data_IF_976057104738
#
_entry.id   IF_976057104738
#
_cell.length_a   1.000
_cell.length_b   1.000
_cell.length_c   1.000
_cell.angle_alpha   90.00
_cell.angle_beta   90.00
_cell.angle_gamma   90.00
#
_symmetry.space_group_name_H-M   'P 1'
#
loop_
_entity.id
_entity.type
_entity.pdbx_description
1 polymer ?
#
# COMPACT_ATOMS: atom_id res chain seq x y z
N UNK A 1 24.81 -9.58 26.00
CA UNK A 1 25.83 -8.85 25.79
C UNK A 1 25.99 -7.62 25.73
N UNK A 2 25.80 -7.07 24.82
CA UNK A 2 25.71 -5.33 24.77
C UNK A 2 25.17 -4.43 25.92
N UNK A 3 23.46 -5.14 25.91
CA UNK A 3 23.07 -4.23 27.00
C UNK A 3 23.30 -3.93 28.23
N UNK A 4 24.12 -5.25 28.90
CA UNK A 4 24.56 -5.44 29.80
C UNK A 4 25.72 -5.60 30.10
N UNK A 5 26.98 -5.32 29.05
CA UNK A 5 28.16 -5.82 29.45
C UNK A 5 28.87 -5.05 28.68
N UNK A 6 28.40 -3.65 27.72
CA UNK A 6 28.73 -2.79 27.10
C UNK A 6 27.74 -2.10 26.16
N UNK A 7 27.47 -1.55 27.17
CA UNK A 7 26.03 -0.19 27.54
C UNK A 7 26.49 1.35 26.41
N UNK A 8 27.87 1.45 26.27
CA UNK A 8 28.44 2.47 25.52
C UNK A 8 28.08 2.39 24.33
N UNK A 9 27.69 0.95 23.42
CA UNK A 9 27.92 0.79 22.32
C UNK A 9 26.20 0.97 21.35
N UNK A 10 26.58 1.36 20.34
CA UNK A 10 25.26 2.16 19.64
C UNK A 10 24.54 0.80 18.57
N UNK A 11 24.03 -0.31 18.37
CA UNK A 11 24.65 -1.10 17.86
C UNK A 11 22.89 -1.28 17.06
N UNK A 12 23.16 -0.84 15.40
CA UNK A 12 22.08 -1.31 14.50
C UNK A 12 22.64 -2.45 13.46
N UNK A 13 21.70 -3.06 13.59
CA UNK A 13 21.15 -4.48 12.58
C UNK A 13 20.26 -4.51 11.31
N UNK A 14 20.78 -4.43 10.32
CA UNK A 14 19.44 -4.12 8.68
C UNK A 14 19.18 -6.21 8.33
N UNK A 15 18.31 -6.27 8.33
CA UNK A 15 18.31 -7.30 7.25
C UNK A 15 16.13 -7.50 6.92
N UNK A 16 16.41 -7.93 5.46
CA UNK A 16 14.86 -8.03 5.18
C UNK A 16 14.54 -9.46 5.73
N UNK A 17 14.97 -10.52 6.83
CA UNK A 17 14.69 -11.11 7.18
C UNK A 17 14.65 -11.17 9.03
N UNK A 18 15.13 -10.13 9.30
CA UNK A 18 15.10 -10.44 10.80
C UNK A 18 14.34 -10.81 11.83
N UNK A 19 13.20 -10.36 11.50
CA UNK A 19 11.95 -10.65 12.71
C UNK A 19 11.78 -11.94 12.48
N UNK A 20 12.21 -13.26 11.23
CA UNK A 20 11.76 -14.52 11.27
C UNK A 20 13.55 -15.26 11.79
N UNK A 21 14.89 -14.25 11.16
CA UNK A 21 15.94 -15.18 11.89
C UNK A 21 16.31 -14.73 13.47
N UNK A 22 15.49 -13.71 13.81
CA UNK A 22 15.15 -13.93 15.11
C UNK A 22 14.42 -14.62 16.05
N UNK A 23 13.95 -16.07 15.27
CA UNK A 23 12.72 -16.95 15.65
C UNK A 23 13.12 -18.14 15.32
N UNK A 24 14.99 -18.59 15.73
CA UNK A 24 15.08 -19.91 15.39
C UNK A 24 14.84 -20.37 16.96
N UNK A 25 14.69 -21.96 16.86
CA UNK A 25 13.78 -23.14 17.18
C UNK A 25 14.65 -22.53 18.63
N UNK A 26 15.79 -22.44 18.75
CA UNK A 26 16.95 -22.15 20.53
C UNK A 26 17.39 -21.27 20.97
N UNK A 27 17.26 -20.17 20.13
CA UNK A 27 17.08 -18.52 21.05
C UNK A 27 16.46 -17.52 21.38
N UNK A 28 15.85 -17.57 22.47
CA UNK A 28 14.89 -16.47 23.14
C UNK A 28 15.27 -14.90 22.30
N UNK A 29 13.99 -14.70 21.71
CA UNK A 29 13.95 -13.31 21.14
C UNK A 29 14.23 -12.50 22.35
N UNK A 30 15.44 -11.28 22.50
CA UNK A 30 15.72 -10.34 23.54
C UNK A 30 14.49 -9.38 24.03
N UNK A 31 13.48 -9.85 24.13
CA UNK A 31 12.77 -8.91 24.76
C UNK A 31 13.03 -7.78 25.74
N UNK A 32 12.24 -6.35 25.53
CA UNK A 32 12.95 -4.93 25.79
C UNK A 32 14.43 -4.53 25.88
N UNK A 33 15.00 -5.36 24.83
CA UNK A 33 16.45 -5.16 24.46
C UNK A 33 16.85 -4.69 23.17
N UNK A 34 15.51 -4.75 22.68
CA UNK A 34 15.72 -4.03 21.01
C UNK A 34 14.81 -3.01 20.47
N UNK A 35 14.73 -2.05 19.81
CA UNK A 35 13.70 -1.45 19.36
C UNK A 35 13.92 -1.93 17.81
N UNK A 36 12.25 -2.33 17.24
CA UNK A 36 12.43 -2.48 15.92
C UNK A 36 12.19 -1.66 14.88
N UNK A 37 12.80 -1.48 13.85
CA UNK A 37 12.32 0.08 12.77
C UNK A 37 12.37 -0.96 11.81
N UNK A 38 10.84 -0.19 11.36
CA UNK A 38 10.64 -1.37 9.25
C UNK A 38 10.81 -0.06 9.18
N UNK A 39 11.64 -0.32 7.54
CA UNK A 39 11.70 0.47 6.54
C UNK A 39 11.30 -0.03 5.61
N UNK A 40 9.99 0.89 5.33
CA UNK A 40 9.12 0.97 3.90
C UNK A 40 9.65 1.90 2.68
N UNK A 41 9.17 1.05 1.56
CA UNK A 41 9.56 2.29 0.46
C UNK A 41 9.34 3.61 0.92
N UNK A 42 10.10 4.46 -0.05
CA UNK A 42 9.26 6.03 0.23
C UNK A 42 8.34 6.25 -0.13
N UNK A 43 7.70 7.29 0.62
CA UNK A 43 6.25 7.92 0.18
C UNK A 43 6.07 8.81 -0.76
N UNK A 44 4.96 9.12 -1.00
CA UNK A 44 4.94 10.87 -2.57
C UNK A 44 5.58 11.69 -1.81
N UNK A 45 5.51 12.14 -0.61
CA UNK A 45 5.78 13.54 -0.08
C UNK A 45 7.67 13.20 -0.51
N UNK A 46 8.31 11.97 0.05
CA UNK A 46 9.88 11.51 0.17
C UNK A 46 10.19 11.83 -1.32
N UNK A 47 9.62 10.98 -2.30
CA UNK A 47 9.70 11.26 -3.88
C UNK A 47 9.52 12.80 -4.56
N UNK A 48 8.90 13.47 -3.74
CA UNK A 48 9.05 14.62 -4.16
C UNK A 48 9.95 15.37 -4.19
N UNK A 49 10.33 15.15 -2.71
CA UNK A 49 11.39 15.97 -2.20
C UNK A 49 12.84 15.41 -3.05
N UNK A 50 12.47 14.07 -3.22
CA UNK A 50 13.80 13.60 -4.19
C UNK A 50 13.95 14.22 -5.24
N UNK A 51 13.17 14.47 -6.06
CA UNK A 51 13.05 15.07 -7.75
C UNK A 51 12.29 16.43 -7.85
N UNK A 52 11.83 16.75 -7.01
CA UNK A 52 11.25 18.10 -7.99
C UNK A 52 12.00 19.16 -6.24
N UNK A 53 12.16 18.70 -5.38
CA UNK A 53 13.13 19.52 -3.77
C UNK A 53 12.13 19.94 -2.83
N UNK A 54 12.92 20.56 -2.17
CA UNK A 54 12.09 20.48 -0.37
C UNK A 54 10.47 21.30 -0.59
N UNK A 55 10.50 22.60 -1.22
CA UNK A 55 9.17 23.69 -1.06
C UNK A 55 8.23 22.97 -1.48
N UNK A 56 8.23 22.12 -2.63
CA UNK A 56 6.49 21.34 -3.15
C UNK A 56 6.88 19.97 -1.48
N UNK A 57 7.40 19.20 -1.62
CA UNK A 57 7.22 18.00 -0.59
C UNK A 57 7.03 18.93 1.02
N UNK A 58 7.18 20.52 1.22
CA UNK A 58 7.18 20.95 2.58
C UNK A 58 5.94 21.45 2.60
N UNK A 59 5.32 21.99 1.30
CA UNK A 59 3.82 21.83 1.03
C UNK A 59 2.80 21.50 1.16
N UNK A 60 3.10 19.70 0.61
CA UNK A 60 2.60 18.88 1.02
C UNK A 60 2.36 18.44 2.00
N UNK A 61 3.57 18.37 2.95
CA UNK A 61 3.83 18.22 4.61
C UNK A 61 2.55 19.17 5.19
N UNK A 62 2.45 20.47 5.13
CA UNK A 62 1.63 21.54 5.73
C UNK A 62 0.29 21.33 5.32
N UNK A 63 0.21 20.66 4.26
CA UNK A 63 -1.11 20.38 3.78
C UNK A 63 -1.85 21.76 3.14
N UNK A 64 -0.83 22.73 2.90
CA UNK A 64 -1.26 24.15 2.35
C UNK A 64 -2.05 23.83 1.18
N UNK A 65 -3.55 24.16 0.88
CA UNK A 65 -4.55 23.67 0.22
C UNK A 65 -4.47 25.10 -1.17
N UNK A 66 -4.60 25.97 -0.36
CA UNK A 66 -4.37 27.08 -1.17
C UNK A 66 -3.35 27.28 -2.47
N UNK A 67 -1.69 27.32 -1.91
CA UNK A 67 -0.62 26.44 -2.58
C UNK A 67 -1.15 25.63 -3.46
N UNK A 68 -0.96 24.54 -3.15
CA UNK A 68 -1.43 23.10 -3.93
C UNK A 68 -1.98 22.82 -4.82
N UNK A 69 -3.23 23.84 -4.80
CA UNK A 69 -4.38 24.20 -6.08
C UNK A 69 -3.74 24.40 -7.20
N UNK A 70 -2.79 25.80 -6.78
CA UNK A 70 -2.06 26.29 -8.01
C UNK A 70 -1.17 25.62 -8.58
N UNK A 71 -0.85 24.31 -8.24
CA UNK A 71 0.14 23.42 -8.73
C UNK A 71 -0.44 22.17 -8.91
N UNK A 72 -1.89 21.78 -9.25
CA UNK A 72 -2.39 20.51 -9.40
C UNK A 72 -1.90 19.85 -10.11
N UNK A 73 -1.80 20.63 -11.44
CA UNK A 73 -1.16 20.12 -12.56
C UNK A 73 0.05 19.25 -12.85
N UNK A 74 0.91 20.13 -12.05
CA UNK A 74 2.40 19.30 -11.51
C UNK A 74 2.38 18.47 -10.55
N UNK A 75 1.30 18.68 -9.45
CA UNK A 75 1.54 17.00 -8.60
C UNK A 75 1.01 15.95 -9.35
N UNK A 76 0.08 16.00 -10.18
CA UNK A 76 -0.88 15.31 -11.25
C UNK A 76 0.04 14.57 -11.64
N UNK A 77 1.22 15.48 -12.44
CA UNK A 77 1.90 14.41 -13.48
C UNK A 77 2.92 13.84 -12.07
N UNK A 78 3.40 14.46 -11.19
CA UNK A 78 4.40 13.78 -10.24
C UNK A 78 4.04 12.42 -9.55
N UNK A 79 2.19 12.58 -9.69
CA UNK A 79 1.89 11.39 -8.67
C UNK A 79 1.84 10.06 -9.87
N UNK A 80 1.70 10.38 -11.39
CA UNK A 80 2.17 9.58 -12.27
C UNK A 80 3.32 9.14 -12.91
N UNK A 81 4.19 10.02 -12.59
CA UNK A 81 5.60 9.34 -12.66
C UNK A 81 5.70 8.73 -11.25
N UNK A 82 5.14 8.69 -10.15
CA UNK A 82 5.36 7.68 -9.12
C UNK A 82 5.19 6.87 -8.58
N UNK A 83 3.55 6.90 -9.34
CA UNK A 83 3.04 5.12 -9.93
C UNK A 83 3.99 4.05 -11.11
N UNK A 84 4.22 5.21 -11.53
CA UNK A 84 5.66 4.66 -12.36
C UNK A 84 6.40 3.53 -11.67
N UNK A 85 7.21 4.58 -10.80
CA UNK A 85 8.24 4.61 -10.11
C UNK A 85 8.36 3.88 -8.92
N UNK A 86 7.32 4.51 -8.39
CA UNK A 86 7.77 3.68 -6.67
C UNK A 86 8.63 3.86 -5.86
N UNK A 87 8.17 4.07 -4.62
CA UNK A 87 9.02 4.30 -3.89
C UNK A 87 10.42 3.24 -3.32
N UNK A 88 10.82 2.77 -4.11
CA UNK A 88 12.17 2.04 -3.56
C UNK A 88 12.86 2.42 -4.02
N UNK A 89 13.92 3.47 -2.87
CA UNK A 89 14.95 4.14 -2.81
C UNK A 89 16.29 4.09 -4.04
N UNK A 90 16.42 2.77 -4.27
CA UNK A 90 17.27 3.09 -4.98
C UNK A 90 16.25 2.88 -6.80
N UNK A 91 15.62 3.27 -6.83
CA UNK A 91 14.75 3.26 -7.43
C UNK A 91 14.24 4.70 -8.22
N UNK A 92 14.10 5.38 -6.96
CA UNK A 92 13.74 7.27 -6.69
C UNK A 92 14.65 7.69 -7.44
N UNK A 93 16.89 6.65 -6.47
CA UNK A 93 17.55 7.72 -6.30
C UNK A 93 18.12 7.94 -8.20
N UNK A 94 17.47 7.19 -8.86
CA UNK A 94 18.29 6.80 -10.06
C UNK A 94 17.23 7.18 -11.43
N UNK A 95 16.08 7.45 -10.85
CA UNK A 95 14.82 8.37 -11.33
C UNK A 95 15.53 10.05 -11.28
N UNK A 96 15.28 10.17 -9.73
CA UNK A 96 15.77 11.76 -9.32
C UNK A 96 17.16 11.73 -10.51
N UNK A 97 18.38 11.22 -10.54
CA UNK A 97 19.37 11.74 -11.51
C UNK A 97 19.18 11.56 -13.20
N UNK A 98 18.19 11.37 -13.67
CA UNK A 98 17.76 11.14 -14.91
C UNK A 98 16.78 10.91 -15.76
N UNK A 99 15.66 10.68 -15.12
CA UNK A 99 14.44 10.70 -15.49
C UNK A 99 14.09 10.02 -16.21
N UNK A 100 14.99 8.77 -16.67
CA UNK A 100 14.51 7.42 -17.31
C UNK A 100 13.83 6.36 -16.43
N UNK A 101 12.29 6.32 -17.00
CA UNK A 101 11.70 5.48 -16.97
C UNK A 101 12.08 3.80 -17.11
N UNK A 102 12.61 3.94 -18.06
CA UNK A 102 13.35 2.46 -18.82
C UNK A 102 14.29 1.87 -17.83
N UNK A 103 15.25 2.93 -17.64
CA UNK A 103 16.04 2.49 -16.25
C UNK A 103 15.46 1.98 -14.51
N UNK A 104 14.29 3.03 -14.40
CA UNK A 104 13.96 2.35 -13.43
C UNK A 104 12.48 1.00 -13.06
N UNK A 105 12.45 0.64 -14.70
CA UNK A 105 11.59 -0.71 -14.84
C UNK A 105 13.20 -1.79 -14.77
N UNK A 106 14.09 -1.36 -15.28
CA UNK A 106 15.42 -2.43 -14.91
C UNK A 106 15.64 -2.86 -13.54
N UNK A 107 15.76 -1.73 -12.89
CA UNK A 107 15.85 -1.80 -11.45
C UNK A 107 14.64 -2.74 -10.63
N UNK A 108 13.60 -1.94 -10.98
CA UNK A 108 12.67 -3.09 -10.39
C UNK A 108 12.39 -4.15 -10.40
N UNK A 109 12.88 -5.04 -12.41
CA UNK A 109 12.89 -6.26 -12.57
C UNK A 109 13.91 -7.01 -11.63
N UNK A 110 15.25 -6.07 -11.20
CA UNK A 110 16.56 -6.65 -10.68
C UNK A 110 16.11 -7.10 -9.42
N UNK A 111 15.26 -5.89 -8.46
CA UNK A 111 14.68 -5.92 -7.06
C UNK A 111 13.89 -7.21 -6.89
N UNK A 112 12.97 -7.44 -8.18
CA UNK A 112 11.97 -9.04 -8.04
C UNK A 112 12.60 -9.27 -8.17
N UNK A 113 13.53 -10.13 -9.37
CA UNK A 113 14.46 -10.89 -9.06
C UNK A 113 15.08 -11.53 -8.34
N UNK A 114 15.48 -10.49 -7.17
CA UNK A 114 16.26 -10.73 -5.92
C UNK A 114 15.41 -11.36 -5.06
N UNK A 115 14.18 -10.77 -4.99
CA UNK A 115 13.17 -11.00 -3.90
C UNK A 115 12.86 -12.56 -4.14
N UNK A 116 12.38 -12.96 -5.81
CA UNK A 116 12.38 -14.47 -6.07
C UNK A 116 13.43 -15.26 -5.64
N UNK A 117 15.22 -15.06 -6.01
CA UNK A 117 16.27 -15.72 -5.15
C UNK A 117 16.11 -16.15 -3.71
N UNK A 118 15.64 -15.09 -3.04
CA UNK A 118 15.72 -14.77 -1.47
C UNK A 118 14.45 -15.75 -0.69
N UNK A 119 13.55 -16.11 -1.50
CA UNK A 119 12.67 -16.57 -1.31
C UNK A 119 13.01 -17.97 -1.23
N UNK A 120 14.05 -18.81 -1.70
CA UNK A 120 14.93 -20.09 -2.07
C UNK A 120 15.58 -20.28 -0.46
N UNK A 121 15.96 -19.27 -0.23
CA UNK A 121 17.15 -19.02 1.00
C UNK A 121 16.48 -19.93 2.36
N UNK A 122 15.23 -19.16 2.72
CA UNK A 122 14.97 -19.20 4.14
C UNK A 122 14.03 -19.91 3.98
N UNK A 123 12.33 -20.20 3.10
CA UNK A 123 11.75 -20.88 3.09
C UNK A 123 11.65 -22.56 2.43
N UNK A 124 10.73 -23.71 2.74
CA UNK A 124 11.26 -24.60 2.57
C UNK A 124 11.01 -24.88 1.07
N UNK A 125 11.16 -25.78 0.30
CA UNK A 125 11.39 -25.61 -0.90
C UNK A 125 9.30 -26.06 -1.70
N UNK A 126 9.26 -26.87 -0.64
CA UNK A 126 7.38 -26.56 -1.21
C UNK A 126 6.61 -25.46 -0.79
N UNK A 127 7.33 -24.47 0.00
CA UNK A 127 6.66 -22.85 0.23
C UNK A 127 7.16 -22.54 -1.09
N UNK A 128 8.48 -22.40 -1.24
CA UNK A 128 8.66 -21.46 -2.37
C UNK A 128 7.66 -21.18 -3.46
N UNK A 129 7.46 -22.04 -4.10
CA UNK A 129 6.66 -22.76 -5.60
C UNK A 129 5.35 -22.07 -5.07
N UNK A 130 4.68 -22.10 -3.89
CA UNK A 130 3.84 -21.34 -3.83
C UNK A 130 3.64 -19.91 -3.35
N UNK A 131 4.90 -19.41 -2.51
CA UNK A 131 4.99 -17.79 -2.62
C UNK A 131 5.01 -17.72 -4.25
N UNK A 132 5.78 -17.80 -4.83
CA UNK A 132 6.08 -17.72 -6.23
C UNK A 132 4.67 -17.24 -7.17
N UNK A 133 3.69 -18.04 -6.83
CA UNK A 133 2.60 -18.11 -7.60
C UNK A 133 1.59 -17.04 -6.68
N UNK A 134 1.79 -16.76 -5.54
CA UNK A 134 1.00 -15.92 -4.57
C UNK A 134 1.38 -14.25 -5.10
N UNK A 135 3.20 -14.28 -5.19
CA UNK A 135 3.13 -13.27 -5.61
C UNK A 135 3.18 -12.66 -7.33
N UNK A 136 2.97 -13.58 -8.54
CA UNK A 136 3.23 -13.36 -9.12
C UNK A 136 1.89 -13.42 -9.83
N UNK A 137 0.78 -13.79 -8.79
CA UNK A 137 -0.56 -13.37 -9.15
C UNK A 137 -1.30 -11.85 -8.94
N UNK A 138 -0.57 -11.06 -8.29
CA UNK A 138 -1.01 -9.79 -7.06
C UNK A 138 -1.62 -9.07 -8.43
N UNK A 139 -0.66 -8.86 -9.77
CA UNK A 139 -1.58 -8.11 -10.67
C UNK A 139 -2.74 -8.34 -10.98
N UNK A 140 -3.24 -9.84 -11.34
CA UNK A 140 -4.28 -10.01 -11.80
C UNK A 140 -5.53 -10.15 -10.74
N UNK A 141 -5.08 -10.37 -9.37
CA UNK A 141 -5.87 -10.19 -8.47
C UNK A 141 -6.48 -8.96 -7.66
N UNK A 142 -5.56 -7.69 -8.19
CA UNK A 142 -5.85 -6.32 -8.29
C UNK A 142 -6.75 -5.62 -9.07
N UNK A 143 -6.25 -6.54 -10.02
CA UNK A 143 -6.91 -5.51 -11.40
C UNK A 143 -8.64 -6.45 -11.58
N UNK A 144 -9.21 -7.41 -10.62
CA UNK A 144 -10.28 -7.83 -10.54
C UNK A 144 -11.64 -6.34 -9.75
N UNK A 145 -12.96 -6.24 -10.33
CA UNK A 145 -13.58 -5.38 -9.83
C UNK A 145 -13.68 -5.43 -8.33
N UNK A 146 -14.05 -6.68 -8.10
CA UNK A 146 -13.59 -7.39 -6.68
C UNK A 146 -12.37 -7.82 -6.36
N UNK A 147 -11.34 -6.94 -5.18
CA UNK A 147 -9.81 -7.10 -5.70
C UNK A 147 -10.13 -7.88 -4.63
N UNK A 148 -10.50 -8.72 -3.51
CA UNK A 148 -10.83 -9.63 -2.74
C UNK A 148 -9.98 -11.19 -3.16
N UNK A 149 -8.77 -11.41 -2.80
CA UNK A 149 -7.81 -12.64 -2.47
C UNK A 149 -9.19 -13.80 -2.80
N UNK A 150 -8.98 -14.48 -4.14
CA UNK A 150 -9.15 -15.47 -4.66
C UNK A 150 -8.11 -16.52 -4.75
N UNK A 151 -8.03 -17.43 -3.70
CA UNK A 151 -6.90 -18.80 -3.99
C UNK A 151 -7.23 -19.94 -5.10
N UNK A 152 -8.45 -19.75 -6.13
CA UNK A 152 -8.78 -20.55 -7.24
C UNK A 152 -8.09 -19.75 -8.53
N UNK A 153 -7.75 -18.67 -8.36
CA UNK A 153 -7.11 -17.71 -9.50
C UNK A 153 -5.59 -18.32 -9.39
N UNK A 154 -5.02 -18.89 -8.05
CA UNK A 154 -3.72 -19.61 -7.86
C UNK A 154 -3.23 -20.76 -9.15
N UNK A 155 -4.38 -21.92 -8.70
CA UNK A 155 -4.47 -22.88 -9.92
C UNK A 155 -5.61 -23.26 -9.65
N UNK A 156 -5.79 -24.08 -10.02
CA UNK A 156 -7.22 -24.95 -10.28
C UNK A 156 -7.55 -25.82 -8.39
N UNK A 157 -8.67 -25.59 -7.95
CA UNK A 157 -8.65 -26.44 -6.85
C UNK A 157 -7.73 -25.78 -5.58
N UNK A 158 -7.26 -24.92 -5.95
CA UNK A 158 -6.57 -23.84 -4.61
C UNK A 158 -7.60 -23.66 -3.22
N UNK A 159 -6.76 -24.17 -2.27
CA UNK A 159 -7.94 -23.39 -1.07
C UNK A 159 -6.78 -23.08 -0.19
N UNK A 160 -7.25 -22.27 0.50
CA UNK A 160 -6.86 -21.41 2.09
C UNK A 160 -5.49 -22.42 2.87
N UNK A 161 -6.29 -23.34 3.01
CA UNK A 161 -4.97 -24.05 4.15
C UNK A 161 -3.55 -24.57 2.83
N UNK A 162 -3.90 -24.28 1.92
CA UNK A 162 -2.71 -24.85 0.90
C UNK A 162 -1.85 -23.35 1.05
N UNK A 163 -2.23 -22.14 1.06
CA UNK A 163 -1.55 -21.27 1.06
C UNK A 163 -1.46 -20.12 2.27
N UNK A 164 -1.67 -20.75 3.31
CA UNK A 164 -1.50 -19.84 4.84
C UNK A 164 -0.21 -19.71 4.74
N UNK A 165 0.66 -21.03 5.01
CA UNK A 165 1.89 -20.63 5.24
C UNK A 165 2.99 -19.95 4.34
N UNK A 166 2.67 -19.66 2.97
CA UNK A 166 3.00 -18.78 2.05
C UNK A 166 2.36 -17.82 2.26
N UNK A 167 1.38 -17.30 2.29
CA UNK A 167 1.25 -15.96 2.39
C UNK A 167 1.57 -15.26 4.28
N UNK A 168 1.89 -16.13 4.57
CA UNK A 168 2.73 -15.81 6.09
C UNK A 168 4.27 -15.16 5.87
N UNK A 169 4.62 -15.92 5.16
CA UNK A 169 6.14 -15.85 4.55
C UNK A 169 6.35 -14.59 3.90
N UNK A 170 5.16 -13.93 3.02
CA UNK A 170 5.44 -13.21 2.18
C UNK A 170 4.91 -11.97 3.12
N UNK A 171 4.10 -11.68 4.10
CA UNK A 171 3.82 -10.95 4.84
C UNK A 171 4.89 -10.58 5.71
N UNK A 172 5.79 -11.49 6.53
CA UNK A 172 6.89 -11.91 7.16
C UNK A 172 7.98 -10.78 6.73
N UNK A 173 8.13 -10.94 5.40
CA UNK A 173 9.11 -10.41 4.12
C UNK A 173 8.83 -9.22 4.40
N UNK A 174 7.48 -8.63 4.51
CA UNK A 174 7.21 -7.40 4.11
C UNK A 174 6.79 -7.48 2.97
N UNK A 175 6.88 -7.73 1.94
CA UNK A 175 6.45 -7.70 0.55
C UNK A 175 5.29 -7.84 0.02
N UNK A 176 4.60 -8.14 0.83
CA UNK A 176 2.90 -8.24 0.75
C UNK A 176 2.30 -7.46 1.81
N UNK A 177 1.03 -6.68 2.09
CA UNK A 177 -0.15 -6.21 2.87
C UNK A 177 -0.91 -6.82 2.60
N UNK A 178 -1.78 -7.85 3.85
CA UNK A 178 -2.94 -8.31 3.90
C UNK A 178 -3.66 -7.11 4.74
N UNK A 179 -4.87 -6.75 4.04
CA UNK A 179 -6.16 -5.62 4.01
C UNK A 179 -7.29 -6.57 4.39
N UNK A 180 -7.61 -7.14 5.58
CA UNK A 180 -8.78 -7.66 6.01
C UNK A 180 -9.99 -7.04 5.96
N UNK A 181 -11.34 -8.00 5.90
CA UNK A 181 -12.82 -7.49 5.31
C UNK A 181 -13.11 -7.26 7.29
N UNK A 182 -13.68 -6.51 7.28
CA UNK A 182 -14.60 -5.96 8.28
C UNK A 182 -15.88 -6.46 8.38
N UNK A 183 -16.84 -7.13 9.48
CA UNK A 183 -18.33 -6.78 9.21
C UNK A 183 -19.07 -5.90 9.52
N UNK A 184 -18.52 -4.63 10.35
CA UNK A 184 -18.93 -3.56 10.82
C UNK A 184 -17.63 -2.63 10.68
N UNK A 185 -17.95 -1.15 10.55
CA UNK A 185 -17.64 -0.09 10.70
C UNK A 185 -17.40 0.49 12.19
N UNK A 186 -16.46 0.08 13.18
CA UNK A 186 -16.75 0.56 14.14
C UNK A 186 -15.36 -0.09 14.82
N UNK A 187 -14.61 1.19 15.50
CA UNK A 187 -13.80 1.07 16.53
C UNK A 187 -14.00 0.26 17.75
N UNK A 188 -12.54 -0.86 17.53
CA UNK A 188 -11.33 -0.87 16.90
C UNK A 188 -11.61 -1.54 15.50
N UNK A 189 -11.14 -1.19 14.60
CA UNK A 189 -11.58 -2.67 13.81
C UNK A 189 -11.22 -4.01 13.91
N UNK A 190 -10.32 -4.23 14.11
CA UNK A 190 -9.65 -5.37 14.54
C UNK A 190 -10.64 -6.27 15.13
N UNK A 191 -11.66 -5.63 15.78
CA UNK A 191 -13.07 -6.33 16.68
C UNK A 191 -14.09 -6.86 15.64
N UNK A 192 -13.51 -6.41 14.34
CA UNK A 192 -14.71 -6.98 13.34
C UNK A 192 -14.21 -7.23 12.34
N UNK A 193 -12.77 -7.61 12.33
CA UNK A 193 -12.48 -8.99 11.28
C UNK A 193 -12.94 -9.47 10.79
N UNK A 194 -13.35 -9.86 9.76
CA UNK A 194 -13.83 -11.18 9.03
C UNK A 194 -12.95 -12.28 8.19
N UNK A 195 -13.04 -13.36 8.61
CA UNK A 195 -11.51 -13.98 8.22
C UNK A 195 -12.32 -14.67 7.30
N UNK A 196 -12.96 -14.43 6.57
CA UNK A 196 -13.84 -15.26 5.17
C UNK A 196 -13.37 -14.27 3.96
N UNK A 197 -12.29 -13.08 4.22
CA UNK A 197 -11.56 -11.93 2.79
C UNK A 197 -11.00 -11.34 3.14
N UNK A 198 -9.83 -11.05 2.34
CA UNK A 198 -9.12 -10.25 2.60
C UNK A 198 -8.51 -9.50 1.18
N UNK A 199 -7.99 -8.42 0.70
CA UNK A 199 -7.44 -8.01 -0.22
C UNK A 199 -6.20 -8.05 0.11
N UNK A 200 -4.94 -8.28 -1.03
CA UNK A 200 -3.25 -8.30 -0.59
C UNK A 200 -2.96 -7.26 -1.62
N UNK A 201 -2.15 -6.41 -1.34
CA UNK A 201 -1.31 -4.69 -2.18
C UNK A 201 0.27 -5.93 -2.05
N UNK A 202 0.67 -5.12 -2.80
CA UNK A 202 2.45 -5.14 -3.01
C UNK A 202 3.08 -4.57 -1.88
N UNK A 203 4.29 -4.17 -1.59
CA UNK A 203 5.25 -3.54 -1.19
C UNK A 203 5.10 -2.34 -2.03
N UNK A 204 5.05 -2.15 -2.95
CA UNK A 204 5.30 -1.05 -3.88
C UNK A 204 4.34 -0.76 -5.06
N UNK A 205 4.13 0.19 -5.85
CA UNK A 205 3.61 0.41 -6.85
C UNK A 205 4.46 0.44 -7.33
N UNK A 206 5.94 0.60 -7.55
CA UNK A 206 6.28 0.22 -9.06
C UNK A 206 6.72 -1.07 -9.39
N UNK A 207 6.96 -1.86 -8.39
CA UNK A 207 6.83 -3.18 -8.00
C UNK A 207 5.81 -3.94 -8.70
N UNK A 208 4.51 -3.40 -8.19
CA UNK A 208 3.51 -3.86 -9.19
C UNK A 208 3.00 -3.53 -10.23
N UNK A 209 3.52 -2.73 -10.51
CA UNK A 209 3.68 -2.19 -12.26
C UNK A 209 4.65 -2.89 -13.05
N UNK A 210 5.72 -3.36 -12.42
CA UNK A 210 7.03 -4.28 -12.77
C UNK A 210 6.38 -5.95 -13.07
N UNK A 211 5.89 -6.39 -12.15
CA UNK A 211 5.17 -7.30 -11.40
C UNK A 211 3.86 -7.68 -13.17
N UNK A 212 3.66 -6.78 -13.50
CA UNK A 212 2.08 -6.88 -14.15
C UNK A 212 2.93 -6.52 -15.58
N UNK A 213 4.05 -6.60 -15.79
CA UNK A 213 4.57 -6.20 -17.41
C UNK A 213 4.13 -4.70 -17.93
N UNK A 214 3.53 -3.76 -17.13
CA UNK A 214 3.01 -2.54 -17.45
C UNK A 214 3.79 -1.35 -18.24
N UNK A 215 4.14 -0.97 -19.50
CA UNK A 215 4.75 -0.08 -20.11
C UNK A 215 4.60 1.26 -19.19
N UNK A 216 5.90 1.99 -19.05
CA UNK A 216 5.80 3.09 -18.19
C UNK A 216 4.58 3.96 -19.16
N UNK A 217 4.89 3.96 -20.78
CA UNK A 217 4.04 5.15 -21.29
C UNK A 217 3.03 4.80 -21.04
N UNK A 218 2.21 3.76 -20.81
CA UNK A 218 0.52 3.28 -20.70
C UNK A 218 0.22 4.16 -19.39
N UNK A 219 1.00 4.33 -18.58
CA UNK A 219 0.69 4.66 -17.28
C UNK A 219 0.71 6.72 -17.58
N UNK A 220 1.51 6.71 -18.11
CA UNK A 220 1.91 8.33 -18.54
C UNK A 220 1.15 8.63 -18.99
N UNK A 221 0.54 8.43 -20.30
CA UNK A 221 -0.37 8.90 -21.45
C UNK A 221 -1.16 7.71 -22.01
N UNK A 222 -1.28 6.73 -21.38
CA UNK A 222 -2.44 5.74 -21.89
C UNK A 222 -3.95 6.38 -21.96
N UNK A 223 -4.47 5.28 -23.30
CA UNK A 223 -5.91 6.20 -23.53
C UNK A 223 -6.68 5.13 -22.18
N UNK A 224 -7.99 5.96 -22.22
CA UNK A 224 -9.31 5.46 -21.29
C UNK A 224 -9.06 3.83 -21.12
N UNK A 225 -8.63 2.87 -22.29
CA UNK A 225 -8.49 1.24 -22.07
C UNK A 225 -7.63 0.96 -20.86
N UNK A 226 -6.91 1.88 -20.35
CA UNK A 226 -6.05 1.54 -18.76
C UNK A 226 -7.23 1.55 -17.67
N UNK A 227 -7.89 1.72 -17.59
CA UNK A 227 -8.92 2.46 -16.73
C UNK A 227 -8.92 1.46 -15.81
N UNK A 228 -8.78 0.72 -15.72
CA UNK A 228 -9.20 -1.05 -14.79
C UNK A 228 -7.79 -0.95 -14.00
N UNK A 229 -6.69 -1.14 -14.91
CA UNK A 229 -5.43 -0.70 -14.16
C UNK A 229 -4.55 0.03 -13.35
N UNK A 230 -5.49 1.38 -14.07
CA UNK A 230 -5.07 2.39 -12.98
C UNK A 230 -6.02 2.58 -12.06
N UNK A 231 -7.17 1.88 -11.59
CA UNK A 231 -7.77 1.94 -10.33
C UNK A 231 -6.72 1.21 -9.40
N UNK A 232 -6.07 -0.09 -9.90
CA UNK A 232 -5.55 -1.12 -9.32
C UNK A 232 -4.35 -0.42 -8.49
N UNK A 233 -3.43 0.62 -9.43
CA UNK A 233 -2.76 1.22 -9.36
C UNK A 233 -3.17 2.33 -8.28
N UNK A 234 -3.79 2.96 -8.32
CA UNK A 234 -4.39 3.63 -7.26
C UNK A 234 -4.63 3.94 -5.87
N UNK A 235 -5.50 2.55 -5.87
CA UNK A 235 -5.80 1.58 -4.46
C UNK A 235 -4.71 1.26 -3.71
N UNK A 236 -3.36 0.83 -4.85
CA UNK A 236 -2.29 0.72 -4.15
C UNK A 236 -1.52 1.46 -3.63
N UNK A 237 -1.59 2.37 -4.33
CA UNK A 237 -0.93 3.77 -3.64
C UNK A 237 -1.17 4.20 -2.66
N UNK A 238 -2.97 4.39 -2.47
CA UNK A 238 -3.71 4.60 -1.36
C UNK A 238 -3.00 3.67 0.10
N UNK A 239 -3.09 2.52 -0.52
CA UNK A 239 -2.51 1.54 0.49
C UNK A 239 -1.62 1.52 1.31
N UNK A 240 -0.30 1.68 0.01
CA UNK A 240 1.37 2.39 0.90
C UNK A 240 0.66 3.64 1.64
N UNK A 241 0.76 4.26 1.03
CA UNK A 241 0.69 5.63 2.00
C UNK A 241 -0.45 5.83 2.78
N UNK A 242 -1.39 5.05 3.30
CA UNK A 242 -1.47 4.21 4.32
C UNK A 242 -1.01 3.52 5.47
N UNK A 243 -0.40 2.54 4.82
CA UNK A 243 0.38 1.97 5.56
C UNK A 243 1.80 2.69 6.08
N UNK A 244 2.17 3.72 5.55
CA UNK A 244 3.65 4.49 5.82
C UNK A 244 3.06 5.68 7.08
N UNK A 245 1.89 5.82 7.11
CA UNK A 245 1.68 6.57 8.28
C UNK A 245 1.24 5.27 9.45
N UNK A 246 1.69 4.18 9.69
CA UNK A 246 1.24 3.69 10.98
C UNK A 246 -0.09 3.11 10.55
N UNK A 247 -1.08 3.49 9.69
CA UNK A 247 -1.98 3.25 9.91
C UNK A 247 -2.24 1.47 9.68
N UNK A 248 -3.09 0.62 10.16
CA UNK A 248 -3.67 -0.94 9.23
C UNK A 248 -5.19 -0.95 8.83
N UNK A 249 -4.98 -0.90 7.80
CA UNK A 249 -6.55 -0.47 6.98
C UNK A 249 -6.90 -1.45 6.88
N UNK A 250 -8.12 -1.69 7.29
CA UNK A 250 -9.49 -2.75 6.54
C UNK A 250 -10.19 -2.38 5.55
N UNK A 251 -11.13 -3.35 5.13
CA UNK A 251 -12.15 -2.58 4.47
C UNK A 251 -13.70 -3.39 4.10
N UNK A 252 -14.43 -3.24 4.01
CA UNK A 252 -15.84 -3.60 4.28
C UNK A 252 -16.62 -3.64 2.79
N UNK A 253 -17.67 -4.63 3.03
CA UNK A 253 -18.76 -4.43 1.80
C UNK A 253 -19.60 -5.37 2.53
N UNK A 254 -20.84 -5.08 2.11
CA UNK A 254 -21.72 -5.52 2.45
C UNK A 254 -22.53 -7.11 2.17
N UNK A 255 -23.62 -7.13 3.18
CA UNK A 255 -23.83 -8.66 2.97
C UNK A 255 -24.31 -9.05 1.22
N UNK A 256 -24.77 -8.08 0.92
CA UNK A 256 -25.75 -8.15 -0.62
C UNK A 256 -24.91 -7.74 -1.65
N UNK A 257 -23.35 -7.58 -1.22
CA UNK A 257 -22.42 -6.96 -2.08
C UNK A 257 -22.87 -5.90 -2.81
N UNK A 258 -24.11 -5.14 -2.73
CA UNK A 258 -24.04 -3.99 -3.00
C UNK A 258 -23.32 -2.17 -2.77
N UNK A 259 -22.63 -2.70 -1.93
CA UNK A 259 -21.80 -1.26 -1.43
C UNK A 259 -20.33 -1.87 -0.77
N UNK A 260 -19.52 -1.30 -1.37
CA UNK A 260 -17.86 -1.75 -0.61
C UNK A 260 -17.24 -0.36 -0.16
N UNK A 261 -16.42 -0.30 0.75
CA UNK A 261 -15.35 1.02 0.84
C UNK A 261 -14.13 0.52 0.50
N UNK A 262 -13.16 0.91 -0.23
CA UNK A 262 -12.15 0.35 -0.63
C UNK A 262 -11.03 0.04 0.66
N UNK A 263 -11.04 1.32 1.56
CA UNK A 263 -10.24 0.92 2.85
C UNK A 263 -11.45 1.58 4.08
N UNK A 264 -11.08 1.04 5.18
CA UNK A 264 -11.23 1.76 6.25
C UNK A 264 -9.81 2.03 7.27
N UNK A 265 -10.09 2.83 8.05
CA UNK A 265 -8.81 3.07 8.87
C UNK A 265 -9.70 3.38 10.82
N UNK A 266 -8.91 2.93 11.41
CA UNK A 266 -9.12 3.55 13.12
C UNK A 266 -8.82 5.03 12.96
N UNK A 267 -9.28 5.93 13.18
CA UNK A 267 -9.32 7.06 13.36
C UNK A 267 -9.89 8.27 14.45
N UNK A 268 -9.34 8.71 15.44
CA UNK A 268 -9.40 9.61 16.71
C UNK A 268 -10.80 8.93 17.21
N UNK A 269 -10.38 7.45 17.70
CA UNK A 269 -11.37 6.86 18.04
C UNK A 269 -13.00 6.55 17.87
N UNK A 270 -12.74 6.61 16.21
CA UNK A 270 -14.19 6.39 15.03
C UNK A 270 -13.34 5.49 14.00
N UNK A 271 -14.19 5.40 13.36
CA UNK A 271 -13.84 4.63 12.23
C UNK A 271 -13.93 5.74 10.50
N UNK A 272 -13.02 5.91 9.38
CA UNK A 272 -12.94 6.83 8.65
C UNK A 272 -12.99 5.34 7.22
N UNK A 273 -13.53 5.54 6.93
CA UNK A 273 -13.64 4.87 5.79
C UNK A 273 -13.73 5.95 4.20
N UNK A 274 -12.84 5.02 3.35
CA UNK A 274 -12.23 5.49 2.66
C UNK A 274 -12.67 5.04 0.82
N UNK A 275 -12.70 5.55 -0.20
CA UNK A 275 -13.07 5.65 -1.33
C UNK A 275 -11.65 5.89 -2.66
N UNK A 276 -11.46 5.51 -2.90
CA UNK A 276 -10.68 5.83 -3.93
C UNK A 276 -10.95 5.52 -5.59
N UNK A 277 -10.88 6.84 -5.96
CA UNK A 277 -10.72 7.47 -7.51
C UNK A 277 -9.67 7.64 -7.62
N UNK A 278 -9.50 6.90 -8.92
CA UNK A 278 -8.10 7.57 -10.09
C UNK A 278 -8.37 8.39 -11.10
N UNK A 279 -9.90 9.50 -11.13
CA UNK A 279 -10.30 10.54 -11.66
C UNK A 279 -10.75 11.13 -11.03
N UNK A 280 -11.22 12.46 -11.66
CA UNK A 280 -12.00 13.76 -10.91
C UNK A 280 -13.80 13.10 -10.88
N UNK A 281 -14.08 12.05 -10.61
CA UNK A 281 -15.20 11.29 -10.70
C UNK A 281 -15.45 11.61 -9.36
N UNK A 282 -16.48 12.76 -8.45
CA UNK A 282 -17.13 12.38 -7.40
C UNK A 282 -18.11 11.53 -7.14
N UNK A 283 -18.54 10.42 -7.47
CA UNK A 283 -19.69 9.68 -7.47
C UNK A 283 -18.92 8.79 -6.33
N UNK A 284 -19.50 8.73 -4.58
CA UNK A 284 -19.45 8.06 -3.65
C UNK A 284 -20.35 7.41 -3.31
N UNK A 285 -21.30 6.70 -4.15
CA UNK A 285 -22.22 5.76 -3.74
C UNK A 285 -22.50 5.07 -2.84
N UNK A 286 -21.58 4.50 -2.37
CA UNK A 286 -20.92 3.22 -1.60
C UNK A 286 -20.77 3.70 -0.67
N UNK A 287 -19.93 4.71 -0.53
CA UNK A 287 -18.91 5.48 0.28
C UNK A 287 -20.66 5.69 1.43
N UNK A 288 -21.07 6.88 0.93
CA UNK A 288 -22.38 7.31 1.60
C UNK A 288 -23.75 5.91 2.53
N UNK A 289 -23.56 4.93 1.76
CA UNK A 289 -24.88 4.10 1.97
C UNK A 289 -23.80 3.57 3.08
N UNK A 290 -22.69 3.24 3.45
CA UNK A 290 -21.74 3.14 4.36
C UNK A 290 -21.65 3.70 5.24
N UNK A 291 -21.46 4.84 4.89
CA UNK A 291 -21.39 6.36 6.13
C UNK A 291 -23.15 6.26 7.13
N UNK A 292 -23.94 5.91 6.24
CA UNK A 292 -25.29 6.12 7.08
C UNK A 292 -25.58 5.07 7.42
N UNK A 293 -25.34 4.02 6.86
CA UNK A 293 -25.32 2.70 7.76
C UNK A 293 -25.13 2.27 9.32
N UNK A 294 -23.70 2.63 9.88
CA UNK A 294 -22.86 2.58 10.39
C UNK A 294 -22.94 4.38 11.12
N UNK A 295 -23.61 4.98 10.54
CA UNK A 295 -24.11 6.43 11.53
C UNK A 295 -22.65 7.46 11.52
N UNK A 296 -21.27 7.28 11.23
CA UNK A 296 -20.08 7.80 11.02
C UNK A 296 -20.33 9.33 10.64
N UNK A 297 -19.85 10.14 11.29
CA UNK A 297 -19.87 11.56 11.24
C UNK A 297 -18.93 12.00 9.84
N UNK A 298 -17.78 11.29 9.57
CA UNK A 298 -16.71 11.44 8.60
C UNK A 298 -16.56 10.52 8.01
N UNK A 299 -16.64 10.49 6.06
CA UNK A 299 -16.52 9.36 5.50
C UNK A 299 -15.45 10.55 4.11
N UNK A 300 -14.16 9.92 3.83
CA UNK A 300 -13.23 9.71 3.09
C UNK A 300 -13.42 9.50 1.56
N UNK A 301 -13.52 10.60 0.34
CA UNK A 301 -13.08 10.01 -0.97
C UNK A 301 -11.97 10.76 -1.00
N UNK A 302 -10.86 10.30 -1.91
CA UNK A 302 -9.37 10.77 -2.58
C UNK A 302 -9.58 10.50 -3.80
N UNK A 303 -9.25 11.36 -4.80
CA UNK A 303 -9.42 11.17 -5.96
C UNK A 303 -8.47 12.73 -6.58
N UNK A 304 -8.46 12.79 -7.74
CA UNK A 304 -7.95 13.70 -8.56
C UNK A 304 -8.32 14.94 -8.57
N UNK A 305 -9.37 15.03 -8.01
CA UNK A 305 -10.16 16.80 -7.41
C UNK A 305 -9.26 17.22 -6.44
N UNK A 306 -9.54 18.67 -6.49
CA UNK A 306 -9.63 19.36 -5.38
C UNK A 306 -9.94 19.28 -4.00
N UNK A 307 -9.20 19.33 -2.94
CA UNK A 307 -9.59 19.45 -1.78
C UNK A 307 -11.05 20.30 -1.69
N UNK A 308 -11.98 19.38 -0.87
CA UNK A 308 -13.62 19.67 -0.49
C UNK A 308 -13.91 19.45 0.70
N UNK A 309 -14.52 19.77 1.35
CA UNK A 309 -15.44 19.49 2.39
C UNK A 309 -17.16 19.73 2.82
N UNK A 310 -18.01 18.75 2.45
CA UNK A 310 -18.85 18.69 2.12
C UNK A 310 -19.80 17.93 3.55
N UNK A 311 -19.08 18.51 4.57
CA UNK A 311 -19.49 18.01 5.94
C UNK A 311 -19.21 16.63 6.37
N UNK A 312 -20.02 15.66 6.13
CA UNK A 312 -20.17 14.51 5.69
C UNK A 312 -18.48 13.37 5.18
N UNK A 313 -18.84 14.32 4.10
CA UNK A 313 -17.88 13.63 3.10
C UNK A 313 -16.73 14.75 2.90
N UNK A 314 -15.40 13.97 2.49
CA UNK A 314 -14.57 14.90 2.70
C UNK A 314 -13.93 14.28 0.99
N UNK A 315 -13.37 15.39 0.30
CA UNK A 315 -12.76 14.59 -1.14
C UNK A 315 -11.28 15.39 -0.70
N UNK A 316 -10.04 14.32 -0.37
CA UNK A 316 -8.78 14.83 -0.37
C UNK A 316 -8.26 14.10 -1.24
N UNK A 317 -7.39 15.36 -2.35
CA UNK A 317 -6.36 15.28 -3.12
C UNK A 317 -5.68 13.86 -3.17
N UNK A 318 -5.28 12.60 -4.04
CA UNK A 318 -3.99 11.73 -4.24
C UNK A 318 -3.42 12.33 -3.46
N UNK A 319 -2.53 13.18 -4.15
CA UNK A 319 -1.29 13.58 -3.58
C UNK A 319 -0.97 14.14 -2.24
N UNK A 320 -2.33 14.54 -1.43
CA UNK A 320 -2.56 14.45 -0.13
C UNK A 320 -2.65 13.52 1.06
N UNK A 321 -3.41 12.18 0.51
CA UNK A 321 -3.80 10.97 1.26
C UNK A 321 -2.77 10.86 2.06
N UNK A 322 -1.40 11.21 2.18
CA UNK A 322 -0.29 11.23 3.32
C UNK A 322 -0.75 11.97 4.34
N UNK A 323 -1.75 12.76 4.61
CA UNK A 323 -1.95 13.82 5.17
C UNK A 323 -3.39 13.32 5.62
N UNK A 324 -3.82 12.57 5.34
CA UNK A 324 -5.73 11.95 5.82
C UNK A 324 -5.47 12.82 7.76
N UNK A 325 -4.90 12.57 8.62
CA UNK A 325 -5.00 12.77 10.04
C UNK A 325 -5.28 14.56 10.12
N UNK A 326 -4.54 14.94 9.35
CA UNK A 326 -4.69 16.74 9.46
C UNK A 326 -5.84 17.16 8.51
N UNK A 327 -6.60 16.32 7.72
CA UNK A 327 -7.71 16.60 6.54
C UNK A 327 -8.91 16.07 6.40
N UNK A 328 -9.26 15.26 7.30
CA UNK A 328 -10.38 14.06 7.18
C UNK A 328 -11.33 14.40 9.06
#
# INVERSE_FOLDING_TARGET
YFNELAPGYHIVAAGSYMGLALRRENESFPVGKIDQLTMRPMGFVEFVRAVDGNPLADAILAADMDLLANVSEKLERLLKEYLVVGGMPEVVSAFAASHDFIEARRLQQQIIEAYESDFGKHAPARIVERMRLVWKSLPGQLAKENKKFVYGALRPGARARDFEESLQWLMDYGIVHKVPRVSALRAPLTSYEDLSGFKLFCIDTGILGALSGLSPAIVLNGPAVFTEFKGSLTEQYVAQELLLQGKTPAYWSSSSGNAETDFAIDHAGTVLPLEVKAAENLKAKSLRIACEKFKLERCVRTSLAAYRDEGTLVNIPLWEIGQIDKLA
#
